data_IF_310901156898
#
_entry.id   IF_310901156898
#
_cell.length_a   1.000
_cell.length_b   1.000
_cell.length_c   1.000
_cell.angle_alpha   90.00
_cell.angle_beta   90.00
_cell.angle_gamma   90.00
#
_symmetry.space_group_name_H-M   'P 1'
#
loop_
_entity.id
_entity.type
_entity.pdbx_description
1 polymer ?
#
# COMPACT_ATOMS: atom_id res chain seq x y z
N UNK A 1 -17.56 -24.26 64.61
CA UNK A 1 -16.98 -24.26 62.98
C UNK A 1 -17.04 -23.72 62.22
N UNK A 2 -15.76 -22.57 61.90
CA UNK A 2 -15.22 -21.81 61.16
C UNK A 2 -15.06 -22.41 59.51
N UNK A 3 -15.96 -22.18 58.98
CA UNK A 3 -15.33 -22.31 57.05
C UNK A 3 -14.49 -21.25 56.72
N UNK A 4 -13.52 -21.56 56.49
CA UNK A 4 -12.86 -20.37 55.54
C UNK A 4 -13.33 -20.50 53.79
N UNK A 5 -13.86 -19.41 53.45
CA UNK A 5 -13.25 -19.96 51.88
C UNK A 5 -12.09 -19.43 51.52
N UNK A 6 -11.75 -20.22 51.04
CA UNK A 6 -10.27 -20.10 49.91
C UNK A 6 -10.62 -19.29 48.59
N UNK A 7 -10.43 -18.09 48.51
CA UNK A 7 -10.40 -17.61 46.82
C UNK A 7 -9.27 -17.39 46.68
N UNK A 8 -8.80 -18.18 45.72
CA UNK A 8 -7.47 -18.26 44.75
C UNK A 8 -7.33 -16.66 44.18
N UNK A 9 -5.65 -16.03 44.60
CA UNK A 9 -5.60 -14.91 44.36
C UNK A 9 -5.54 -14.75 42.58
N UNK A 10 -6.31 -13.33 42.29
CA UNK A 10 -6.28 -13.33 41.01
C UNK A 10 -4.50 -12.75 40.37
N UNK A 11 -4.01 -13.47 40.12
CA UNK A 11 -2.45 -13.17 39.88
C UNK A 11 -2.65 -12.93 38.13
N UNK A 12 -2.02 -12.19 38.07
CA UNK A 12 -1.79 -12.10 35.96
C UNK A 12 -2.91 -11.18 35.22
N UNK A 13 -3.22 -10.30 35.57
CA UNK A 13 -3.79 -9.58 34.43
C UNK A 13 -2.16 -8.88 33.88
N UNK A 14 -1.96 -10.23 32.79
CA UNK A 14 -0.87 -9.63 31.30
C UNK A 14 -1.57 -7.85 31.08
N UNK A 15 -0.56 -7.29 31.34
CA UNK A 15 -0.20 -5.71 30.74
C UNK A 15 -0.62 -6.11 29.02
N UNK A 16 -1.78 -5.63 28.29
CA UNK A 16 -2.15 -6.08 27.18
C UNK A 16 -0.92 -5.27 26.60
N UNK A 17 0.19 -5.47 25.81
CA UNK A 17 0.91 -4.81 24.65
C UNK A 17 0.89 -3.20 24.70
N UNK A 18 2.15 -3.25 25.46
CA UNK A 18 2.62 -1.68 24.87
C UNK A 18 2.70 -1.29 23.50
N UNK A 19 2.20 -2.61 22.65
CA UNK A 19 3.19 -2.21 20.93
C UNK A 19 2.32 -1.39 19.88
N UNK A 20 1.04 -0.83 20.08
CA UNK A 20 -0.12 0.02 19.66
C UNK A 20 -1.35 -0.08 20.16
N UNK A 21 -1.46 0.70 21.30
CA UNK A 21 -3.09 1.31 21.40
C UNK A 21 -3.73 1.42 19.89
N UNK A 22 -4.85 1.30 19.84
CA UNK A 22 -5.76 2.42 18.76
C UNK A 22 -5.42 3.02 18.38
N UNK A 23 -4.53 4.19 17.84
CA UNK A 23 -4.11 5.37 17.58
C UNK A 23 -5.44 6.21 18.02
N UNK A 24 -5.54 7.00 18.66
CA UNK A 24 -6.66 7.55 19.39
C UNK A 24 -6.89 8.88 18.21
N UNK A 25 -6.21 8.93 17.01
CA UNK A 25 -5.91 9.56 16.06
C UNK A 25 -7.44 9.39 15.33
N UNK A 26 -8.23 10.72 15.69
CA UNK A 26 -9.37 10.23 14.16
C UNK A 26 -9.16 10.00 13.11
N UNK A 27 -9.67 9.31 12.36
CA UNK A 27 -9.56 8.66 11.22
C UNK A 27 -8.81 9.72 9.78
N UNK A 28 -9.55 10.90 10.26
CA UNK A 28 -9.11 12.42 9.22
C UNK A 28 -7.59 12.57 9.16
N UNK A 29 -6.79 12.83 10.80
CA UNK A 29 -5.62 12.94 11.37
C UNK A 29 -4.65 11.79 10.42
N UNK A 30 -5.33 10.40 10.43
CA UNK A 30 -4.08 9.59 9.07
C UNK A 30 -4.49 9.73 7.93
N UNK A 31 -5.63 10.49 7.42
CA UNK A 31 -5.56 10.40 6.30
C UNK A 31 -4.89 11.85 5.67
N UNK A 32 -5.19 12.62 6.49
CA UNK A 32 -3.96 13.87 6.20
C UNK A 32 -1.98 13.95 6.05
N UNK A 33 -2.03 12.80 6.93
CA UNK A 33 -0.51 12.75 7.60
C UNK A 33 0.17 11.54 5.83
N UNK A 34 -1.30 10.61 5.55
CA UNK A 34 -1.05 9.64 4.47
C UNK A 34 -0.68 10.91 3.34
N UNK A 35 -1.85 11.67 3.09
CA UNK A 35 -1.60 12.80 1.98
C UNK A 35 -0.19 13.49 1.94
N UNK A 36 0.19 13.59 3.15
CA UNK A 36 1.27 14.96 3.42
C UNK A 36 2.64 13.98 2.94
N UNK A 37 2.36 12.69 3.46
CA UNK A 37 3.69 11.80 3.61
C UNK A 37 3.71 11.48 1.71
N UNK A 38 2.58 11.23 0.88
CA UNK A 38 2.54 10.82 -0.21
C UNK A 38 3.01 12.35 -0.75
N UNK A 39 2.22 13.32 -0.67
CA UNK A 39 3.23 14.81 -1.99
C UNK A 39 4.16 14.75 -1.51
N UNK A 40 5.62 14.80 -0.35
CA UNK A 40 6.49 14.98 0.09
C UNK A 40 7.62 13.51 -0.85
N UNK A 41 6.79 12.38 -0.83
CA UNK A 41 7.70 11.51 -1.92
C UNK A 41 7.28 11.65 -3.24
N UNK A 42 6.43 12.08 -4.03
CA UNK A 42 6.05 12.85 -4.66
C UNK A 42 7.00 13.77 -5.17
N UNK A 43 7.20 15.19 -4.63
CA UNK A 43 7.97 16.04 -4.41
C UNK A 43 9.11 15.44 -4.58
N UNK A 44 9.82 14.65 -3.72
CA UNK A 44 10.93 14.00 -3.56
C UNK A 44 11.71 13.57 -4.79
N UNK A 45 10.47 12.80 -5.72
CA UNK A 45 10.37 11.92 -6.65
C UNK A 45 10.44 12.58 -8.10
N UNK A 46 10.10 14.28 -7.69
CA UNK A 46 9.97 14.79 -9.42
C UNK A 46 11.49 15.60 -8.98
N UNK A 47 11.82 15.87 -7.98
CA UNK A 47 12.82 16.52 -8.02
C UNK A 47 14.83 15.85 -8.42
N UNK A 48 13.99 14.42 -7.99
CA UNK A 48 15.30 14.00 -7.85
C UNK A 48 15.79 13.00 -8.73
N UNK A 49 14.73 12.27 -9.29
CA UNK A 49 14.69 10.87 -10.04
C UNK A 49 14.29 11.44 -11.46
N UNK A 50 13.35 12.16 -11.47
CA UNK A 50 12.51 12.54 -12.87
C UNK A 50 13.14 13.92 -13.65
N UNK A 51 14.50 14.17 -13.76
CA UNK A 51 15.18 14.44 -14.47
C UNK A 51 15.02 14.58 -16.02
N UNK A 52 15.44 15.70 -16.44
CA UNK A 52 15.41 15.39 -18.36
C UNK A 52 16.13 14.61 -19.04
N UNK A 53 17.09 14.40 -18.10
CA UNK A 53 18.28 13.49 -18.47
C UNK A 53 17.42 12.50 -18.43
N UNK A 54 17.19 11.77 -17.30
CA UNK A 54 16.34 10.34 -17.14
C UNK A 54 15.22 9.85 -18.06
N UNK A 55 14.56 11.24 -18.43
CA UNK A 55 13.62 11.29 -19.19
C UNK A 55 14.35 10.84 -20.89
N UNK A 56 14.87 11.56 -21.00
CA UNK A 56 15.52 11.26 -22.56
C UNK A 56 16.52 9.97 -22.56
N UNK A 57 17.05 9.48 -21.67
CA UNK A 57 17.50 8.64 -21.84
C UNK A 57 16.50 6.40 -21.56
N UNK A 58 15.63 7.24 -20.98
CA UNK A 58 14.44 6.07 -21.02
C UNK A 58 13.21 6.22 -22.26
N UNK A 59 13.21 7.42 -22.94
CA UNK A 59 12.32 7.64 -24.09
C UNK A 59 13.65 7.81 -25.41
N UNK A 60 14.74 7.81 -25.24
CA UNK A 60 15.34 8.47 -26.38
C UNK A 60 15.35 7.13 -27.61
N UNK A 61 14.70 5.66 -26.98
CA UNK A 61 15.09 4.53 -27.87
C UNK A 61 13.91 4.53 -28.59
N UNK A 62 12.22 5.53 -28.17
CA UNK A 62 10.90 5.00 -28.78
C UNK A 62 10.70 6.49 -29.29
N UNK A 63 11.35 7.58 -29.00
CA UNK A 63 10.58 8.88 -29.16
C UNK A 63 12.05 9.80 -29.97
N UNK A 64 11.76 10.65 -30.64
CA UNK A 64 12.68 11.51 -30.97
C UNK A 64 12.64 12.54 -30.43
N UNK A 65 13.91 13.49 -29.95
CA UNK A 65 13.66 14.13 -28.86
C UNK A 65 12.98 15.52 -29.28
N UNK A 66 12.82 16.03 -29.76
CA UNK A 66 11.50 17.06 -29.72
C UNK A 66 10.24 16.98 -29.61
N UNK A 67 10.14 15.45 -29.58
CA UNK A 67 8.41 15.12 -29.06
C UNK A 67 8.71 14.64 -27.06
N UNK A 68 9.92 14.52 -27.28
CA UNK A 68 10.15 14.37 -25.66
C UNK A 68 10.17 15.50 -24.93
N UNK A 69 10.79 16.64 -25.81
CA UNK A 69 11.08 17.99 -24.46
C UNK A 69 9.38 18.40 -24.48
N UNK A 70 8.63 18.27 -25.42
CA UNK A 70 7.02 18.83 -25.79
C UNK A 70 6.05 17.64 -24.83
N UNK A 71 6.36 16.62 -24.54
CA UNK A 71 5.88 15.93 -23.58
C UNK A 71 7.12 16.20 -22.11
N UNK A 72 7.80 16.73 -22.05
CA UNK A 72 8.00 17.36 -20.33
C UNK A 72 7.68 18.68 -20.07
N UNK A 73 7.98 19.66 -21.04
CA UNK A 73 6.94 21.11 -21.03
C UNK A 73 5.61 20.81 -20.29
N UNK A 74 4.61 19.25 -21.09
CA UNK A 74 3.43 18.98 -20.81
C UNK A 74 3.15 18.58 -19.13
N UNK A 75 3.97 17.69 -19.38
CA UNK A 75 3.90 17.17 -17.76
C UNK A 75 4.39 18.01 -16.38
N UNK A 76 5.42 18.94 -16.44
CA UNK A 76 5.70 20.56 -16.12
C UNK A 76 3.95 21.05 -15.80
N UNK A 77 3.63 21.24 -16.53
CA UNK A 77 1.91 22.19 -16.48
C UNK A 77 1.11 21.52 -15.96
N UNK A 78 1.40 19.84 -16.25
CA UNK A 78 0.30 19.15 -15.00
C UNK A 78 0.67 18.75 -13.66
N UNK A 79 1.92 18.88 -13.24
CA UNK A 79 2.75 18.51 -12.04
C UNK A 79 1.41 19.25 -10.97
N UNK A 80 1.07 20.49 -11.03
CA UNK A 80 0.34 21.22 -10.11
C UNK A 80 -1.11 20.50 -9.79
N UNK A 81 -1.82 19.69 -11.09
CA UNK A 81 -3.00 18.86 -10.97
C UNK A 81 -2.69 17.64 -10.27
N UNK A 82 -1.73 17.10 -10.57
CA UNK A 82 -0.76 15.63 -10.01
C UNK A 82 -1.31 16.30 -8.26
N UNK A 83 -0.46 17.41 -7.72
CA UNK A 83 -0.84 17.32 -6.42
C UNK A 83 -1.95 17.59 -6.06
N UNK A 84 -3.24 18.22 -6.77
CA UNK A 84 -4.12 17.99 -6.43
C UNK A 84 -5.31 16.80 -6.13
N UNK A 85 -4.74 15.86 -7.52
CA UNK A 85 -5.21 14.34 -7.15
C UNK A 85 -4.89 13.51 -6.28
N UNK A 86 -3.59 13.86 -5.94
CA UNK A 86 -3.10 13.12 -4.50
C UNK A 86 -4.47 12.64 -3.67
N UNK A 87 -4.89 13.72 -2.53
CA UNK A 87 -5.92 13.52 -1.92
C UNK A 87 -6.95 12.47 -2.55
N UNK A 88 -7.41 12.90 -3.48
CA UNK A 88 -8.58 12.23 -4.21
C UNK A 88 -8.66 10.77 -4.46
N UNK A 89 -7.46 10.67 -5.31
CA UNK A 89 -6.72 9.39 -5.46
C UNK A 89 -6.47 8.62 -3.87
N UNK A 90 -5.91 8.74 -3.04
CA UNK A 90 -5.65 8.32 -1.66
C UNK A 90 -6.69 7.86 -0.91
N UNK A 91 -7.72 9.06 -1.19
CA UNK A 91 -9.24 9.01 -0.65
C UNK A 91 -10.18 7.70 -1.50
N UNK A 92 -10.49 7.96 -2.84
CA UNK A 92 -10.63 6.66 -3.28
C UNK A 92 -10.17 5.35 -3.19
N UNK A 93 -8.49 4.92 -2.92
CA UNK A 93 -8.10 4.01 -2.79
C UNK A 93 -8.41 3.29 -1.41
N UNK A 94 -8.69 3.96 -0.55
CA UNK A 94 -8.84 3.48 0.91
C UNK A 94 -10.54 3.61 0.36
N UNK A 95 -10.99 3.83 0.46
CA UNK A 95 -12.77 3.86 0.39
C UNK A 95 -12.85 2.75 -0.35
N UNK A 96 -12.28 2.33 -1.30
CA UNK A 96 -11.83 1.12 -2.12
C UNK A 96 -12.12 -0.13 -1.51
N UNK A 97 -11.29 -0.08 -0.78
CA UNK A 97 -10.22 -1.26 -0.41
C UNK A 97 -11.59 -1.53 1.20
N UNK A 98 -11.76 -0.25 1.34
CA UNK A 98 -13.02 -0.45 2.55
C UNK A 98 -14.40 -1.06 2.70
N UNK A 99 -14.30 -0.82 1.30
CA UNK A 99 -15.50 -1.06 0.37
C UNK A 99 -15.79 -2.84 0.41
N UNK A 100 -14.85 -3.27 -0.14
CA UNK A 100 -14.45 -4.88 -0.52
C UNK A 100 -14.59 -5.09 0.60
N UNK A 101 -13.37 -4.66 2.11
CA UNK A 101 -13.99 -5.47 3.39
C UNK A 101 -14.83 -5.55 3.85
N UNK A 102 -15.77 -4.66 3.42
CA UNK A 102 -17.52 -4.25 4.02
C UNK A 102 -18.17 -5.25 3.63
N UNK A 103 -18.00 -5.85 2.27
CA UNK A 103 -18.61 -6.79 1.33
C UNK A 103 -19.09 -8.38 2.14
N UNK A 104 -17.91 -8.99 2.36
CA UNK A 104 -18.18 -10.06 3.31
C UNK A 104 -18.66 -10.09 4.67
N UNK A 105 -18.45 -8.91 4.85
CA UNK A 105 -18.90 -8.02 6.42
C UNK A 105 -20.47 -8.38 6.81
N UNK A 106 -20.97 -7.75 5.54
CA UNK A 106 -22.10 -7.66 5.57
C UNK A 106 -23.00 -9.12 4.84
N UNK A 107 -22.51 -9.90 3.93
CA UNK A 107 -22.74 -10.70 4.00
C UNK A 107 -22.70 -12.10 4.70
N UNK A 108 -22.01 -11.71 5.92
CA UNK A 108 -21.95 -12.52 7.40
C UNK A 108 -23.24 -11.68 8.55
N UNK A 109 -23.71 -10.76 8.13
CA UNK A 109 -24.62 -9.52 8.86
C UNK A 109 -23.81 -9.36 9.97
N UNK A 110 -22.81 -9.07 9.92
CA UNK A 110 -21.45 -8.07 10.75
C UNK A 110 -21.24 -6.65 11.00
N UNK A 111 -22.35 -6.39 11.29
CA UNK A 111 -22.24 -4.53 11.89
C UNK A 111 -21.37 -3.98 12.32
N UNK A 112 -20.20 -3.89 11.40
CA UNK A 112 -18.56 -3.07 11.94
C UNK A 112 -19.24 -1.74 10.87
N UNK A 113 -19.61 -0.24 11.51
CA UNK A 113 -19.21 0.58 10.99
C UNK A 113 -18.10 0.71 10.06
N UNK A 114 -18.68 1.48 9.06
CA UNK A 114 -17.58 2.12 8.21
C UNK A 114 -16.17 2.49 8.11
N UNK A 115 -16.70 3.77 9.10
CA UNK A 115 -15.65 4.71 9.76
C UNK A 115 -14.26 3.73 10.65
N UNK A 116 -14.58 2.86 11.03
CA UNK A 116 -13.71 1.86 11.74
C UNK A 116 -12.81 0.80 10.33
N UNK A 117 -13.50 0.60 9.50
CA UNK A 117 -12.78 -0.27 8.21
C UNK A 117 -11.95 1.21 8.00
N UNK A 118 -12.55 2.43 7.89
CA UNK A 118 -11.59 3.11 7.22
C UNK A 118 -10.66 3.64 7.92
N UNK A 119 -10.44 3.58 9.06
CA UNK A 119 -9.43 3.88 9.99
C UNK A 119 -8.38 2.94 10.17
N UNK A 120 -8.69 1.43 10.23
CA UNK A 120 -8.05 0.17 9.59
C UNK A 120 -7.23 0.28 8.52
N UNK A 121 -7.94 0.36 7.37
CA UNK A 121 -7.01 0.86 5.89
C UNK A 121 -6.39 1.32 5.80
N UNK A 122 -6.95 3.08 6.54
CA UNK A 122 -6.26 4.33 6.11
C UNK A 122 -4.95 4.20 7.31
N UNK A 123 -4.62 3.27 8.80
CA UNK A 123 -3.59 3.05 9.57
C UNK A 123 -2.72 1.87 8.63
N UNK A 124 -3.44 0.88 8.27
CA UNK A 124 -2.45 0.31 7.28
C UNK A 124 -2.07 0.17 5.92
N UNK A 125 -2.18 1.72 5.16
CA UNK A 125 -1.96 2.01 4.17
C UNK A 125 -0.36 3.09 4.45
N UNK A 126 -0.27 2.96 5.77
CA UNK A 126 1.10 3.75 6.42
C UNK A 126 2.29 2.93 6.03
N UNK A 127 2.08 1.73 5.54
CA UNK A 127 2.90 0.74 5.17
C UNK A 127 3.41 0.57 3.96
N UNK A 128 2.48 1.02 2.91
CA UNK A 128 3.08 1.11 1.74
C UNK A 128 3.88 2.40 1.13
N UNK A 129 3.67 3.51 2.95
CA UNK A 129 4.41 4.94 2.48
C UNK A 129 5.76 4.78 2.46
N UNK A 130 6.04 3.48 3.96
CA UNK A 130 7.45 2.80 4.31
C UNK A 130 8.16 2.47 2.99
N UNK A 131 7.41 1.36 2.29
CA UNK A 131 8.05 0.71 1.22
C UNK A 131 8.10 1.90 -0.34
N UNK A 132 7.25 2.87 -0.47
CA UNK A 132 7.70 3.67 -1.60
C UNK A 132 9.15 4.43 -1.09
N UNK A 133 8.99 5.05 0.76
CA UNK A 133 10.09 5.71 0.71
C UNK A 133 11.53 4.56 0.95
N UNK A 134 11.18 3.54 0.89
CA UNK A 134 12.87 2.09 0.96
C UNK A 134 13.24 2.51 -0.44
N UNK A 135 12.46 2.23 -1.42
CA UNK A 135 12.21 2.22 -3.02
C UNK A 135 12.81 3.55 -3.53
N UNK A 136 12.20 4.25 -3.07
CA UNK A 136 12.79 6.12 -3.61
C UNK A 136 13.97 6.17 -2.75
N UNK A 137 14.79 5.99 -2.19
CA UNK A 137 16.15 6.03 -0.90
C UNK A 137 17.26 5.16 -2.10
N UNK A 138 16.63 3.88 -2.56
CA UNK A 138 17.44 3.07 -3.24
C UNK A 138 17.84 3.76 -4.77
N UNK A 139 16.80 4.46 -5.04
CA UNK A 139 16.96 4.58 -6.60
C UNK A 139 17.82 6.09 -6.68
N UNK A 140 17.73 7.29 -5.40
CA UNK A 140 18.49 8.71 -4.93
C UNK A 140 19.83 7.84 -5.20
N UNK A 141 20.31 6.72 -4.55
CA UNK A 141 21.21 6.19 -4.84
C UNK A 141 22.16 6.18 -6.41
N UNK A 142 21.44 6.02 -7.08
CA UNK A 142 21.75 5.68 -8.59
C UNK A 142 21.82 6.73 -9.42
N UNK A 143 22.98 7.01 -10.32
CA UNK A 143 23.36 8.16 -11.20
C UNK A 143 22.40 8.47 -12.23
N UNK A 144 21.96 9.25 -12.85
CA UNK A 144 20.65 9.45 -13.26
C UNK A 144 21.09 8.78 -14.82
N UNK A 145 22.15 8.74 -15.42
CA UNK A 145 22.97 7.80 -16.53
C UNK A 145 22.95 6.31 -16.73
N UNK A 146 22.55 6.01 -15.70
CA UNK A 146 22.56 4.39 -15.22
C UNK A 146 21.00 3.92 -15.42
N UNK A 147 20.12 4.72 -14.48
CA UNK A 147 18.34 4.65 -14.65
C UNK A 147 17.78 3.72 -15.78
N UNK A 148 17.76 2.20 -15.68
CA UNK A 148 17.09 1.79 -16.41
C UNK A 148 15.76 1.54 -15.89
N UNK A 149 14.24 0.76 -17.05
CA UNK A 149 13.12 0.61 -16.58
C UNK A 149 13.62 -0.47 -15.72
N UNK A 150 14.02 -1.67 -16.16
CA UNK A 150 14.19 -2.52 -14.54
C UNK A 150 14.44 -1.93 -13.21
N UNK A 151 15.45 -0.77 -12.80
CA UNK A 151 15.20 -0.12 -12.11
C UNK A 151 14.16 0.59 -11.08
N UNK A 152 13.48 1.21 -12.47
CA UNK A 152 12.47 1.79 -11.58
C UNK A 152 11.27 0.62 -11.28
N UNK A 153 11.46 -0.37 -12.37
CA UNK A 153 10.01 -1.13 -11.60
C UNK A 153 10.05 -1.98 -10.47
N UNK A 154 11.73 -1.74 -9.92
CA UNK A 154 12.19 -3.13 -8.54
C UNK A 154 11.09 -2.42 -7.62
N UNK A 155 10.40 -3.45 -7.19
CA UNK A 155 10.24 -3.74 -5.90
C UNK A 155 11.32 -4.18 -4.71
N UNK A 156 10.84 -3.68 -3.58
CA UNK A 156 11.73 -3.95 -2.20
C UNK A 156 10.81 -5.42 -1.59
N UNK A 157 12.06 -6.23 -1.53
CA UNK A 157 11.59 -7.78 -0.75
C UNK A 157 10.15 -8.38 -1.16
N UNK A 158 10.41 -8.32 -2.45
CA UNK A 158 9.43 -9.26 -3.45
C UNK A 158 10.14 -10.48 -3.94
N UNK A 159 8.89 -11.45 -4.10
CA UNK A 159 9.27 -12.48 -4.77
C UNK A 159 9.81 -12.61 -6.09
N UNK A 160 9.48 -11.15 -6.65
CA UNK A 160 10.46 -10.86 -7.87
C UNK A 160 11.75 -10.20 -7.87
N UNK A 161 12.75 -9.66 -6.63
CA UNK A 161 13.47 -9.82 -6.43
C UNK A 161 14.71 -10.86 -6.22
N UNK A 162 13.43 -12.01 -5.32
CA UNK A 162 14.33 -13.45 -4.79
C UNK A 162 14.46 -13.95 -5.90
N UNK A 163 13.41 -14.05 -6.57
CA UNK A 163 13.56 -15.68 -8.04
C UNK A 163 14.71 -14.90 -9.09
N UNK A 164 15.16 -13.33 -9.21
CA UNK A 164 15.49 -12.83 -10.36
C UNK A 164 14.72 -13.03 -11.37
N UNK A 165 13.08 -12.55 -11.40
CA UNK A 165 12.07 -12.65 -12.86
C UNK A 165 12.60 -11.34 -13.52
N UNK A 166 13.67 -10.39 -13.37
CA UNK A 166 13.78 -9.83 -14.24
C UNK A 166 13.32 -9.06 -15.78
N UNK A 167 13.30 -10.57 -15.67
CA UNK A 167 13.13 -10.80 -17.45
C UNK A 167 11.54 -11.88 -17.84
N UNK A 168 10.96 -11.81 -16.99
CA UNK A 168 9.68 -12.38 -17.03
C UNK A 168 8.80 -11.25 -17.56
N UNK A 169 7.53 -11.24 -18.38
CA UNK A 169 6.46 -10.69 -19.12
C UNK A 169 5.93 -9.88 -17.61
N UNK A 170 5.56 -8.49 -17.78
CA UNK A 170 4.79 -7.40 -17.33
C UNK A 170 3.87 -8.09 -16.14
N UNK A 171 2.88 -9.01 -16.90
CA UNK A 171 2.10 -9.87 -16.11
C UNK A 171 2.37 -10.41 -15.16
N UNK A 172 3.15 -11.51 -15.40
CA UNK A 172 3.89 -12.19 -14.38
C UNK A 172 4.99 -11.24 -13.36
N UNK A 173 5.33 -10.31 -13.34
CA UNK A 173 6.35 -9.16 -12.12
C UNK A 173 5.39 -9.02 -11.64
N UNK A 174 3.96 -7.94 -12.45
CA UNK A 174 3.02 -7.41 -11.89
C UNK A 174 2.42 -8.61 -10.87
N UNK A 175 1.96 -9.82 -11.25
CA UNK A 175 1.38 -11.03 -10.14
C UNK A 175 2.29 -11.54 -8.91
N UNK A 176 3.97 -11.51 -9.14
CA UNK A 176 4.55 -12.04 -8.48
C UNK A 176 4.83 -10.80 -7.11
N UNK A 177 4.89 -9.32 -7.98
CA UNK A 177 5.43 -8.28 -6.89
C UNK A 177 4.45 -7.96 -5.47
N UNK A 178 3.39 -8.40 -5.78
CA UNK A 178 2.17 -8.60 -4.57
C UNK A 178 2.83 -9.36 -3.67
N UNK A 179 3.41 -10.62 -4.05
CA UNK A 179 3.94 -11.28 -2.81
C UNK A 179 5.17 -10.87 -2.44
N UNK A 180 5.23 -9.27 -1.20
CA UNK A 180 6.61 -8.81 -0.51
C UNK A 180 6.24 -8.76 0.88
N UNK A 181 7.06 -8.74 1.30
CA UNK A 181 6.76 -8.53 2.60
C UNK A 181 5.67 -7.43 3.53
N UNK A 182 6.41 -6.09 2.36
CA UNK A 182 4.87 -5.77 3.29
C UNK A 182 3.65 -5.57 2.70
N UNK A 183 3.80 -6.04 1.73
CA UNK A 183 1.75 -6.29 1.28
C UNK A 183 1.51 -7.84 2.64
N UNK A 184 2.23 -8.51 3.16
CA UNK A 184 1.90 -9.50 4.08
C UNK A 184 1.77 -8.57 5.43
N UNK A 185 2.90 -7.57 5.58
CA UNK A 185 2.95 -6.85 6.99
C UNK A 185 1.55 -5.97 6.41
N UNK A 186 0.89 -5.64 5.47
CA UNK A 186 -0.27 -5.17 5.42
C UNK A 186 -1.70 -5.32 6.02
N UNK A 187 -1.29 -7.23 5.23
CA UNK A 187 -2.41 -7.71 5.45
C UNK A 187 -2.85 -8.27 6.81
N UNK A 188 -1.24 -8.37 7.35
CA UNK A 188 -1.13 -8.67 8.98
C UNK A 188 -2.17 -7.62 10.04
N UNK A 189 -2.10 -6.32 9.03
CA UNK A 189 -2.33 -5.20 9.75
C UNK A 189 -3.95 -4.81 9.78
N UNK A 190 -4.25 -5.18 9.04
CA UNK A 190 -5.74 -5.61 8.13
C UNK A 190 -6.21 -6.42 9.24
N UNK A 191 -5.78 -7.89 9.28
CA UNK A 191 -6.22 -8.85 10.42
C UNK A 191 -6.40 -8.91 11.57
N UNK A 192 -5.09 -7.61 12.60
CA UNK A 192 -5.23 -7.42 13.37
C UNK A 192 -6.14 -6.35 13.30
N UNK A 193 -6.22 -5.18 13.12
CA UNK A 193 -7.38 -4.19 12.62
C UNK A 193 -8.65 -5.07 13.04
N UNK A 194 -8.81 -5.67 12.29
CA UNK A 194 -10.58 -6.25 12.19
C UNK A 194 -10.60 -7.01 13.27
N UNK A 195 -9.71 -8.14 13.56
CA UNK A 195 -9.72 -8.84 14.79
C UNK A 195 -9.77 -7.76 16.23
N UNK A 196 -8.99 -6.78 16.24
CA UNK A 196 -9.58 -6.18 17.68
C UNK A 196 -10.97 -5.52 17.56
N UNK A 197 -11.85 -5.69 16.46
CA UNK A 197 -13.08 -5.15 16.93
C UNK A 197 -14.18 -5.93 17.77
N UNK A 198 -13.46 -6.86 17.74
CA UNK A 198 -14.11 -7.81 19.04
C UNK A 198 -15.72 -8.68 18.25
N UNK A 199 -15.66 -7.95 16.89
CA UNK A 199 -17.56 -8.73 16.27
C UNK A 199 -16.80 -9.89 15.89
N UNK A 200 -15.44 -10.02 14.92
CA UNK A 200 -15.20 -11.32 14.31
C UNK A 200 -14.49 -12.44 14.90
N UNK A 201 -14.32 -13.25 15.05
CA UNK A 201 -13.73 -14.40 15.14
C UNK A 201 -12.35 -14.25 14.61
N UNK A 202 -11.25 -14.47 15.32
CA UNK A 202 -9.66 -14.60 14.47
C UNK A 202 -9.70 -14.87 13.17
N UNK A 203 -10.55 -16.53 12.83
CA UNK A 203 -9.98 -17.09 11.50
C UNK A 203 -11.50 -16.62 10.42
N UNK A 204 -12.60 -15.47 10.97
CA UNK A 204 -13.54 -15.29 9.91
C UNK A 204 -12.69 -13.60 9.73
N UNK A 205 -11.88 -13.40 9.96
CA UNK A 205 -11.63 -12.15 10.59
C UNK A 205 -9.93 -12.36 9.27
N UNK A 206 -9.26 -13.74 9.20
CA UNK A 206 -8.47 -14.22 8.51
C UNK A 206 -9.30 -14.07 6.51
N UNK A 207 -10.46 -14.72 6.79
CA UNK A 207 -11.12 -14.93 5.54
C UNK A 207 -11.43 -13.74 4.95
N UNK A 208 -11.69 -12.97 5.41
CA UNK A 208 -12.65 -11.97 4.98
C UNK A 208 -10.91 -10.54 3.80
N UNK A 209 -9.69 -10.75 4.96
CA UNK A 209 -9.28 -10.24 4.64
C UNK A 209 -8.48 -10.81 3.25
N UNK A 210 -8.37 -12.20 3.38
CA UNK A 210 -7.71 -13.07 2.38
C UNK A 210 -8.88 -13.09 0.79
N UNK A 211 -10.46 -13.27 1.17
CA UNK A 211 -11.12 -12.93 -0.10
C UNK A 211 -10.78 -11.26 -0.57
N UNK A 212 -10.82 -10.27 0.05
CA UNK A 212 -10.41 -9.14 0.11
C UNK A 212 -9.39 -8.81 -0.88
N UNK A 213 -8.08 -9.72 -0.19
CA UNK A 213 -6.91 -9.12 -1.38
C UNK A 213 -6.36 -10.02 -2.62
N UNK A 214 -7.52 -11.26 -2.75
CA UNK A 214 -7.43 -12.43 -3.66
C UNK A 214 -8.60 -11.64 -4.85
N UNK A 215 -9.53 -10.55 -4.76
CA UNK A 215 -10.25 -10.02 -5.42
C UNK A 215 -9.35 -9.02 -6.13
N UNK A 216 -8.61 -8.05 -5.16
CA UNK A 216 -7.84 -7.30 -5.77
C UNK A 216 -6.79 -7.41 -6.76
N UNK A 217 -6.11 -8.94 -5.67
CA UNK A 217 -4.53 -9.07 -6.94
C UNK A 217 -5.06 -9.59 -8.34
N UNK A 218 -6.61 -10.49 -8.48
CA UNK A 218 -6.87 -10.69 -9.47
C UNK A 218 -6.88 -9.39 -10.39
N UNK A 219 -8.04 -8.75 -10.16
CA UNK A 219 -8.48 -7.60 -10.88
C UNK A 219 -7.21 -6.65 -11.46
N UNK A 220 -6.27 -6.53 -11.05
CA UNK A 220 -5.15 -5.93 -10.99
C UNK A 220 -4.28 -7.15 -12.13
N UNK A 221 -4.10 -8.30 -11.71
CA UNK A 221 -3.46 -9.33 -12.83
C UNK A 221 -4.59 -9.07 -13.99
N UNK A 222 -5.51 -9.18 -13.78
CA UNK A 222 -6.39 -9.05 -15.28
C UNK A 222 -6.17 -8.07 -16.31
N UNK A 223 -6.39 -6.62 -15.34
CA UNK A 223 -6.08 -5.92 -16.06
C UNK A 223 -4.53 -5.59 -16.70
N UNK A 224 -3.70 -5.80 -16.03
CA UNK A 224 -2.21 -5.70 -16.54
C UNK A 224 -2.18 -7.09 -17.96
N UNK A 225 -2.45 -8.53 -17.61
CA UNK A 225 -2.67 -9.03 -18.71
C UNK A 225 -3.89 -8.62 -19.77
N UNK A 226 -4.38 -7.78 -20.00
CA UNK A 226 -5.25 -6.79 -21.15
C UNK A 226 -4.49 -5.55 -21.64
N UNK A 227 -3.86 -5.40 -20.83
CA UNK A 227 -2.89 -3.98 -21.60
C UNK A 227 -1.56 -4.15 -22.41
N UNK A 228 -1.10 -5.96 -21.95
CA UNK A 228 0.09 -7.01 -22.60
C UNK A 228 -0.74 -7.29 -24.21
N UNK A 229 -1.90 -7.26 -24.52
CA UNK A 229 -2.68 -7.61 -25.56
C UNK A 229 -3.16 -6.76 -26.46
N UNK A 230 -3.13 -5.12 -25.75
CA UNK A 230 -2.89 -4.04 -26.88
C UNK A 230 -2.02 -3.40 -27.87
#
# INVERSE_FOLDING_TARGET
MTTFPLHPPRLFSLRRGFFLQPLQLKGWHLFLLLVACEALLTWFYQSRILTREVYHTLLQAQLDAQRIDALFDLLQRMSLWGFAAIPLIIGLRIMLVASLLQLPLVLRFIDIPFRQLFRIVAAASLLFILLEGVRLLRLSGIPAEQLTQANLNWMPLALTSLLRLEVATASVQGFFSHFNLFEIGWLALLYFGLSRTGQLRKRDAGLVVLVMWTVVVLFQWGLTLYMERM
#
